data_IF_580266283145
#
_entry.id   IF_580266283145
#
_cell.length_a   1.000
_cell.length_b   1.000
_cell.length_c   1.000
_cell.angle_alpha   90.00
_cell.angle_beta   90.00
_cell.angle_gamma   90.00
#
_symmetry.space_group_name_H-M   'P 1'
#
loop_
_entity.id
_entity.type
_entity.pdbx_description
1 polymer ?
#
# COMPACT_ATOMS: atom_id res chain seq x y z
N UNK A 1 -10.91 42.56 -8.57
CA UNK A 1 -11.91 41.32 -7.99
C UNK A 1 -12.57 40.18 -8.14
N UNK A 2 -12.40 40.11 -9.78
CA UNK A 2 -12.76 38.30 -10.03
C UNK A 2 -11.61 37.59 -9.71
N UNK A 3 -10.59 38.24 -9.71
CA UNK A 3 -9.32 37.39 -10.12
C UNK A 3 -8.89 36.51 -8.44
N UNK A 4 -8.84 37.29 -7.65
CA UNK A 4 -8.55 37.21 -6.12
C UNK A 4 -10.07 35.36 -6.15
N UNK A 5 -11.28 35.77 -6.39
CA UNK A 5 -12.56 35.17 -6.23
C UNK A 5 -12.17 33.66 -6.47
N UNK A 6 -11.74 33.66 -8.25
CA UNK A 6 -11.34 32.37 -9.06
C UNK A 6 -9.75 31.81 -7.86
N UNK A 7 -9.19 32.12 -7.96
CA UNK A 7 -8.04 31.87 -7.40
C UNK A 7 -8.35 30.79 -5.73
N UNK A 8 -9.52 31.82 -4.59
CA UNK A 8 -9.77 31.43 -3.89
C UNK A 8 -10.43 30.38 -3.63
N UNK A 9 -11.79 30.04 -4.89
CA UNK A 9 -12.21 28.60 -5.41
C UNK A 9 -11.83 27.58 -5.87
N UNK A 10 -10.20 28.05 -6.38
CA UNK A 10 -9.54 27.15 -6.49
C UNK A 10 -8.99 26.29 -6.23
N UNK A 11 -8.20 27.41 -4.83
CA UNK A 11 -7.85 26.57 -3.53
C UNK A 11 -8.61 25.21 -3.08
N UNK A 12 -10.12 26.24 -2.39
CA UNK A 12 -10.84 25.63 -1.94
C UNK A 12 -10.88 24.46 -3.01
N UNK A 13 -11.31 24.05 -3.67
CA UNK A 13 -11.50 22.69 -4.82
C UNK A 13 -10.75 21.75 -4.21
N UNK A 14 -9.28 22.33 -4.45
CA UNK A 14 -7.82 21.52 -4.19
C UNK A 14 -7.70 20.95 -3.10
N UNK A 15 -7.64 21.60 -2.13
CA UNK A 15 -7.90 21.21 -0.77
C UNK A 15 -9.32 20.19 -0.83
N UNK A 16 -10.17 20.32 -1.03
CA UNK A 16 -11.49 19.46 -0.70
C UNK A 16 -11.11 18.37 -1.34
N UNK A 17 -10.44 18.16 -3.12
CA UNK A 17 -10.28 16.84 -3.88
C UNK A 17 -9.08 16.31 -2.84
N UNK A 18 -8.38 17.05 -2.19
CA UNK A 18 -6.89 16.13 -1.28
C UNK A 18 -7.99 15.62 -0.23
N UNK A 19 -8.58 16.17 0.66
CA UNK A 19 -9.40 15.71 1.81
C UNK A 19 -10.13 14.34 0.56
N UNK A 20 -10.80 14.36 0.04
CA UNK A 20 -11.78 13.26 -1.13
C UNK A 20 -11.05 12.51 -1.08
N UNK A 21 -9.72 12.27 -1.75
CA UNK A 21 -9.12 11.27 -2.30
C UNK A 21 -8.56 10.44 -0.35
N UNK A 22 -8.30 11.27 0.24
CA UNK A 22 -7.62 10.81 1.55
C UNK A 22 -9.05 10.54 2.37
N UNK A 23 -10.18 10.61 1.84
CA UNK A 23 -11.37 10.04 2.69
C UNK A 23 -12.23 8.55 2.01
N UNK A 24 -12.30 8.33 0.50
CA UNK A 24 -12.73 7.55 0.18
C UNK A 24 -14.21 6.94 0.26
N UNK A 25 -14.99 8.38 0.11
CA UNK A 25 -16.37 8.43 0.28
C UNK A 25 -17.07 8.76 -1.04
N UNK A 26 -18.00 7.92 -1.30
CA UNK A 26 -18.77 8.43 -2.53
C UNK A 26 -19.87 8.35 -2.20
N UNK A 27 -20.33 9.39 -1.27
CA UNK A 27 -22.43 9.75 -1.34
C UNK A 27 -22.72 10.66 -0.66
N UNK A 28 -23.46 11.08 -0.91
CA UNK A 28 -24.99 12.01 -0.20
C UNK A 28 -24.39 13.66 -0.42
N UNK A 29 -24.37 14.57 -0.46
CA UNK A 29 -25.62 15.84 -0.54
C UNK A 29 -25.22 16.62 0.81
N UNK A 30 -24.74 16.09 2.16
CA UNK A 30 -24.13 16.41 3.45
C UNK A 30 -23.01 16.73 3.60
N UNK A 31 -22.09 15.80 2.87
CA UNK A 31 -20.85 15.26 3.53
C UNK A 31 -19.82 16.30 3.13
N UNK A 32 -19.64 16.93 2.68
CA UNK A 32 -19.08 18.82 2.17
C UNK A 32 -18.70 19.62 3.21
N UNK A 33 -19.54 19.59 4.31
CA UNK A 33 -20.00 20.44 5.56
C UNK A 33 -19.06 19.63 6.64
N UNK A 34 -17.74 20.28 7.40
CA UNK A 34 -17.88 19.83 8.46
C UNK A 34 -18.74 20.04 9.70
N UNK A 35 -19.88 18.92 9.39
CA UNK A 35 -20.85 18.64 10.43
C UNK A 35 -20.16 18.04 11.26
N UNK A 36 -21.35 18.01 12.72
CA UNK A 36 -21.22 17.03 13.83
C UNK A 36 -21.57 15.56 12.91
N UNK A 37 -22.63 15.33 11.94
CA UNK A 37 -21.95 13.66 11.04
C UNK A 37 -20.91 13.55 10.76
N UNK A 38 -20.37 14.27 10.39
CA UNK A 38 -18.67 13.67 9.82
C UNK A 38 -17.88 13.27 10.77
N UNK A 39 -17.61 14.30 11.94
CA UNK A 39 -16.94 13.88 12.95
C UNK A 39 -17.60 12.86 13.57
N UNK A 40 -18.82 12.63 14.09
CA UNK A 40 -19.65 11.48 14.49
C UNK A 40 -19.66 10.29 13.85
N UNK A 41 -19.06 10.08 12.48
CA UNK A 41 -19.01 9.02 11.56
C UNK A 41 -17.62 8.72 11.56
N UNK A 42 -16.68 9.78 12.19
CA UNK A 42 -15.03 9.56 12.02
C UNK A 42 -14.48 8.78 13.43
N UNK A 43 -15.76 9.09 14.54
CA UNK A 43 -15.08 9.33 15.60
C UNK A 43 -15.61 7.41 16.34
N UNK A 44 -16.81 7.15 15.25
CA UNK A 44 -17.08 5.57 15.18
C UNK A 44 -16.65 4.77 13.82
N UNK A 45 -15.98 5.71 12.91
CA UNK A 45 -14.45 4.58 12.31
C UNK A 45 -13.26 4.53 13.20
N UNK A 46 -12.98 5.54 13.57
CA UNK A 46 -11.92 5.17 14.46
C UNK A 46 -12.13 4.22 15.77
N UNK A 47 -13.45 4.30 16.29
CA UNK A 47 -14.02 3.43 17.38
C UNK A 47 -13.66 2.08 16.82
N UNK A 48 -14.46 1.52 15.94
CA UNK A 48 -14.64 0.30 15.01
C UNK A 48 -13.00 0.12 14.31
N UNK A 49 -12.24 0.79 13.82
CA UNK A 49 -10.67 0.68 13.36
C UNK A 49 -10.09 0.42 14.60
N UNK A 50 -10.21 0.63 15.52
CA UNK A 50 -9.58 0.15 16.97
C UNK A 50 -9.31 -0.96 17.53
N UNK A 51 -8.33 -1.73 17.79
CA UNK A 51 -8.14 -3.14 18.16
C UNK A 51 -8.09 -2.85 19.91
N UNK A 52 -8.68 -2.78 20.66
CA UNK A 52 -8.72 -1.75 22.05
C UNK A 52 -8.66 -3.73 22.69
N UNK A 53 -8.29 -5.00 22.52
CA UNK A 53 -7.67 -6.22 22.63
C UNK A 53 -7.97 -7.21 21.92
N UNK A 54 -6.92 -7.83 22.14
CA UNK A 54 -6.84 -9.02 21.81
C UNK A 54 -6.60 -10.57 22.79
N UNK A 55 -7.10 -11.61 23.02
CA UNK A 55 -6.44 -12.78 23.24
C UNK A 55 -6.14 -13.31 22.96
N UNK A 56 -4.77 -13.95 23.80
CA UNK A 56 -4.06 -14.97 23.38
C UNK A 56 -4.06 -16.26 23.88
N UNK A 57 -3.32 -17.21 22.87
CA UNK A 57 -3.61 -18.55 23.03
C UNK A 57 -3.80 -19.58 24.07
N UNK A 58 -3.34 -18.42 24.75
CA UNK A 58 -2.92 -19.43 26.35
C UNK A 58 -4.93 -18.48 27.37
N UNK A 59 -5.24 -17.86 26.47
CA UNK A 59 -6.04 -17.46 27.04
C UNK A 59 -6.15 -16.25 27.88
N UNK A 60 -5.09 -15.49 28.20
CA UNK A 60 -4.70 -14.26 28.67
C UNK A 60 -5.45 -13.05 27.03
N UNK A 61 -5.50 -11.60 28.57
CA UNK A 61 -6.25 -11.08 27.05
C UNK A 61 -5.35 -9.56 27.41
N UNK A 62 -4.69 -9.01 26.16
CA UNK A 62 -3.81 -7.95 26.12
C UNK A 62 -4.87 -6.88 25.75
N UNK A 63 -4.70 -5.19 26.43
CA UNK A 63 -5.94 -4.26 25.89
C UNK A 63 -4.54 -3.30 25.61
N UNK A 64 -2.99 -3.33 26.06
CA UNK A 64 -2.02 -2.10 25.85
C UNK A 64 -1.74 -2.08 24.09
N UNK A 65 -2.00 -0.94 23.44
CA UNK A 65 -1.52 -0.63 22.44
C UNK A 65 -0.48 -1.31 21.73
N UNK A 66 0.90 -0.76 22.84
CA UNK A 66 2.21 -1.56 22.56
C UNK A 66 2.47 -3.22 22.40
N UNK A 67 1.61 -3.52 23.47
CA UNK A 67 1.45 -5.09 23.78
C UNK A 67 0.91 -5.93 22.76
N UNK A 68 -0.21 -5.70 22.29
CA UNK A 68 -0.91 -5.64 20.95
C UNK A 68 -0.22 -5.66 20.13
N UNK A 69 0.27 -4.47 19.01
CA UNK A 69 1.65 -4.58 18.12
C UNK A 69 2.92 -5.36 18.05
N UNK A 70 3.04 -5.77 19.19
CA UNK A 70 4.08 -6.88 19.63
C UNK A 70 3.56 -8.39 19.25
N UNK A 71 2.63 -8.65 19.83
CA UNK A 71 1.49 -9.65 19.66
C UNK A 71 1.09 -10.28 17.98
N UNK A 72 1.08 -8.79 17.24
CA UNK A 72 1.07 -8.61 16.01
C UNK A 72 2.38 -9.21 15.28
N UNK A 73 3.12 -8.71 15.78
CA UNK A 73 4.26 -8.93 15.01
C UNK A 73 5.12 -9.94 15.18
N UNK A 74 5.01 -10.67 16.47
CA UNK A 74 5.50 -12.13 17.15
C UNK A 74 4.60 -13.03 16.35
N UNK A 75 3.05 -13.09 16.22
CA UNK A 75 2.35 -13.70 15.11
C UNK A 75 3.06 -14.09 14.00
N UNK A 76 2.70 -12.83 13.29
CA UNK A 76 2.89 -12.84 11.88
C UNK A 76 4.67 -12.96 11.53
N UNK A 77 5.28 -12.90 12.30
CA UNK A 77 7.01 -13.38 11.81
C UNK A 77 6.91 -14.92 11.88
N UNK A 78 6.06 -15.64 13.39
CA UNK A 78 6.00 -17.00 13.37
C UNK A 78 5.54 -17.37 12.20
N UNK A 79 4.43 -17.15 11.46
CA UNK A 79 3.68 -17.49 10.92
C UNK A 79 4.19 -17.76 9.57
N UNK A 80 4.56 -16.15 8.59
CA UNK A 80 5.64 -16.21 7.35
C UNK A 80 7.03 -16.89 7.37
N UNK A 81 7.37 -17.43 8.77
CA UNK A 81 8.14 -19.05 8.65
C UNK A 81 9.72 -18.60 8.72
N UNK A 82 10.37 -19.28 8.91
CA UNK A 82 11.85 -19.09 9.68
C UNK A 82 12.78 -20.03 8.01
N UNK A 83 13.87 -19.56 8.08
CA UNK A 83 14.64 -20.19 7.01
C UNK A 83 14.77 -21.66 7.38
N UNK A 84 14.39 -22.31 6.28
CA UNK A 84 14.09 -23.99 6.11
C UNK A 84 15.07 -24.32 4.95
N UNK A 85 15.52 -25.47 5.13
CA UNK A 85 16.60 -25.86 3.99
C UNK A 85 15.79 -26.72 2.91
N UNK A 86 15.75 -25.75 2.02
CA UNK A 86 15.37 -25.98 0.45
C UNK A 86 16.00 -27.31 0.11
N UNK A 87 15.75 -28.37 -0.58
CA UNK A 87 16.48 -29.34 -1.85
C UNK A 87 16.73 -28.80 -2.77
N UNK A 88 17.90 -28.68 -3.73
CA UNK A 88 18.34 -28.61 -5.27
C UNK A 88 17.12 -28.09 -6.01
N UNK A 89 16.77 -27.55 -6.87
CA UNK A 89 15.63 -27.57 -7.94
C UNK A 89 16.00 -28.75 -8.98
N UNK A 90 15.35 -29.56 -8.96
CA UNK A 90 15.45 -31.06 -9.76
C UNK A 90 15.42 -30.46 -11.07
N UNK A 91 16.93 -30.20 -11.98
CA UNK A 91 16.87 -29.33 -13.71
C UNK A 91 16.01 -30.71 -14.47
N UNK A 92 15.94 -32.10 -13.84
CA UNK A 92 14.82 -32.96 -14.44
C UNK A 92 13.60 -32.35 -15.01
N UNK A 93 12.97 -31.58 -13.58
CA UNK A 93 11.78 -31.20 -13.98
C UNK A 93 11.57 -30.30 -15.03
N UNK A 94 12.37 -29.17 -15.12
CA UNK A 94 11.80 -28.21 -16.31
C UNK A 94 12.53 -28.96 -17.54
N UNK A 95 12.88 -29.95 -17.88
CA UNK A 95 13.31 -30.96 -18.85
C UNK A 95 12.40 -31.00 -19.68
N UNK A 96 10.75 -31.71 -19.03
CA UNK A 96 9.94 -32.38 -19.48
C UNK A 96 8.33 -31.25 -19.71
N UNK A 97 8.91 -29.44 -18.95
CA UNK A 97 7.69 -28.54 -19.42
C UNK A 97 7.99 -27.61 -21.11
N UNK A 98 7.05 -27.32 -21.16
CA UNK A 98 7.40 -26.53 -22.57
C UNK A 98 8.03 -25.33 -22.68
N UNK A 99 9.15 -25.04 -23.07
CA UNK A 99 10.23 -24.23 -23.47
C UNK A 99 9.86 -23.09 -24.07
N UNK A 100 10.34 -21.83 -23.43
CA UNK A 100 10.15 -20.45 -23.83
C UNK A 100 11.01 -20.85 -25.61
N UNK A 101 10.58 -20.04 -26.32
CA UNK A 101 11.53 -19.83 -27.44
C UNK A 101 12.51 -18.48 -27.43
N UNK A 102 13.81 -19.16 -28.33
CA UNK A 102 15.07 -18.23 -27.92
C UNK A 102 14.82 -16.81 -28.08
N UNK A 103 13.23 -16.45 -28.61
CA UNK A 103 13.24 -14.87 -28.77
C UNK A 103 12.56 -14.37 -27.89
N UNK A 104 11.42 -15.12 -26.77
CA UNK A 104 11.03 -14.87 -25.88
C UNK A 104 11.86 -14.94 -24.88
N UNK A 105 12.92 -15.72 -24.43
CA UNK A 105 13.74 -16.10 -23.34
C UNK A 105 14.49 -14.21 -23.85
N UNK A 106 15.58 -14.22 -24.65
CA UNK A 106 15.83 -13.09 -24.62
C UNK A 106 15.03 -11.46 -24.78
N UNK A 107 13.45 -11.85 -25.04
CA UNK A 107 13.15 -10.74 -24.07
C UNK A 107 12.67 -10.57 -22.70
N UNK A 108 12.74 -11.93 -22.30
CA UNK A 108 12.70 -11.60 -20.71
C UNK A 108 13.45 -11.27 -20.38
N UNK A 109 14.72 -11.43 -20.45
CA UNK A 109 16.50 -11.16 -20.14
C UNK A 109 16.78 -9.74 -20.49
N UNK A 110 15.86 -9.39 -21.25
CA UNK A 110 16.21 -7.71 -21.57
C UNK A 110 16.29 -6.95 -20.56
N UNK A 111 17.17 -5.33 -20.73
CA UNK A 111 17.05 -4.50 -19.83
C UNK A 111 15.72 -3.32 -19.82
N UNK A 112 15.29 -3.28 -18.55
CA UNK A 112 14.18 -2.84 -18.32
C UNK A 112 14.28 -0.96 -18.86
N UNK A 113 13.58 -0.70 -19.81
CA UNK A 113 13.28 0.54 -20.58
C UNK A 113 12.00 1.85 -19.68
N UNK A 114 12.95 3.09 -19.90
CA UNK A 114 11.87 4.00 -18.96
C UNK A 114 10.52 4.04 -20.07
N UNK A 115 10.33 3.38 -20.87
CA UNK A 115 8.80 3.76 -21.66
C UNK A 115 8.11 1.99 -20.50
N UNK A 116 8.81 1.30 -20.52
CA UNK A 116 7.75 0.34 -19.61
C UNK A 116 7.64 0.41 -17.95
N UNK A 117 8.91 1.29 -17.36
CA UNK A 117 8.69 2.13 -16.30
C UNK A 117 7.53 3.25 -16.27
N UNK A 118 7.40 4.07 -17.06
CA UNK A 118 6.36 4.57 -17.53
C UNK A 118 5.26 4.30 -17.43
N UNK A 119 5.14 3.34 -18.35
CA UNK A 119 3.91 2.60 -18.38
C UNK A 119 3.28 2.04 -17.25
N UNK A 120 4.21 1.61 -16.78
CA UNK A 120 3.50 0.52 -15.22
C UNK A 120 3.34 1.55 -14.46
N UNK A 121 3.74 2.55 -14.01
CA UNK A 121 3.76 3.69 -13.06
C UNK A 121 2.25 4.45 -13.31
N UNK A 122 1.94 4.68 -14.60
CA UNK A 122 0.49 4.97 -15.28
C UNK A 122 -0.56 3.90 -15.51
N UNK A 123 -0.31 2.63 -15.36
CA UNK A 123 -1.53 1.72 -15.18
C UNK A 123 -2.32 1.70 -13.53
N UNK A 124 -1.10 2.37 -12.67
CA UNK A 124 -1.77 1.95 -11.08
C UNK A 124 -3.00 3.36 -11.21
N UNK A 125 -4.08 3.08 -10.77
CA UNK A 125 -4.92 4.07 -10.39
C UNK A 125 -4.90 4.45 -9.16
N UNK A 126 -5.33 5.93 -9.92
CA UNK A 126 -4.93 7.60 -9.19
C UNK A 126 -5.63 7.61 -7.29
N UNK A 127 -6.45 6.82 -7.10
CA UNK A 127 -6.87 6.36 -5.79
C UNK A 127 -6.54 5.24 -5.00
N UNK A 128 -5.19 4.98 -5.45
CA UNK A 128 -4.49 4.08 -4.27
C UNK A 128 -4.12 4.41 -3.15
N UNK A 129 -4.02 4.05 -2.02
CA UNK A 129 -3.49 4.53 -0.73
C UNK A 129 -2.29 4.98 -1.00
N UNK A 130 -1.79 6.31 -0.53
CA UNK A 130 -0.51 6.61 -0.03
C UNK A 130 0.12 5.92 0.42
N UNK A 131 1.94 5.84 0.23
CA UNK A 131 2.70 5.09 1.13
C UNK A 131 2.98 6.00 2.16
N UNK A 132 4.47 5.60 3.30
CA UNK A 132 4.42 6.21 4.30
C UNK A 132 4.73 7.73 4.24
N UNK A 133 5.30 8.14 2.99
CA UNK A 133 5.34 9.50 2.50
C UNK A 133 4.43 10.53 2.39
N UNK A 134 3.06 10.11 1.85
CA UNK A 134 2.20 10.53 1.71
C UNK A 134 1.60 10.82 0.35
N UNK A 135 2.35 10.19 -0.43
CA UNK A 135 2.43 10.54 -1.93
C UNK A 135 1.40 9.44 -2.73
N UNK A 136 0.50 9.90 -3.18
CA UNK A 136 -0.01 8.44 -4.01
C UNK A 136 0.77 8.78 -5.68
N UNK A 137 0.18 7.54 -6.45
CA UNK A 137 0.43 7.42 -7.84
C UNK A 137 -0.17 8.83 -8.07
N UNK A 138 -1.00 9.19 -8.20
CA UNK A 138 -1.17 10.62 -8.83
C UNK A 138 -0.02 11.90 -8.76
N UNK A 139 0.30 11.74 -7.90
CA UNK A 139 1.50 12.57 -7.70
C UNK A 139 2.35 12.79 -8.58
N UNK A 140 3.12 10.82 -8.40
CA UNK A 140 4.07 10.76 -9.69
C UNK A 140 3.69 10.68 -10.66
N UNK A 141 2.19 10.76 -11.20
CA UNK A 141 2.14 10.81 -12.94
C UNK A 141 1.54 12.35 -13.08
N UNK A 142 1.45 13.26 -12.36
CA UNK A 142 0.85 14.09 -12.80
C UNK A 142 2.59 15.27 -12.64
N UNK A 143 3.70 15.02 -11.90
CA UNK A 143 4.76 15.55 -11.65
C UNK A 143 5.90 14.66 -12.45
N UNK A 144 5.05 13.67 -13.15
CA UNK A 144 6.12 13.49 -14.48
C UNK A 144 7.18 13.41 -14.86
N UNK A 145 6.89 15.21 -15.43
CA UNK A 145 7.87 15.82 -16.18
C UNK A 145 9.08 16.36 -15.25
N UNK A 146 9.16 16.06 -13.98
CA UNK A 146 9.88 16.60 -12.87
C UNK A 146 10.80 15.31 -12.14
N UNK A 147 10.37 14.21 -12.19
CA UNK A 147 10.08 12.91 -11.00
C UNK A 147 10.71 11.54 -11.85
N UNK A 148 10.12 11.69 -13.20
CA UNK A 148 9.83 11.15 -13.98
C UNK A 148 11.29 9.88 -14.30
N UNK A 149 12.45 10.89 -14.51
CA UNK A 149 13.37 10.56 -15.05
C UNK A 149 14.40 9.83 -13.81
N UNK A 150 14.36 10.72 -12.77
CA UNK A 150 14.62 10.17 -10.88
C UNK A 150 13.89 8.57 -11.16
N UNK A 151 13.09 8.35 -11.26
CA UNK A 151 11.92 6.93 -10.91
C UNK A 151 12.54 6.40 -11.63
N UNK A 152 13.09 6.12 -12.97
CA UNK A 152 13.06 5.77 -14.26
C UNK A 152 14.57 5.20 -13.50
N UNK A 153 15.28 5.99 -13.78
CA UNK A 153 16.83 5.62 -13.04
C UNK A 153 17.05 4.22 -11.92
N UNK A 154 15.99 4.84 -10.97
CA UNK A 154 16.36 4.13 -9.69
C UNK A 154 15.58 2.86 -9.91
N UNK A 155 14.18 2.51 -10.60
CA UNK A 155 13.91 1.75 -11.01
C UNK A 155 14.81 0.95 -11.62
N UNK A 156 15.35 1.03 -12.93
CA UNK A 156 16.84 0.85 -13.63
C UNK A 156 18.46 0.36 -13.11
N UNK A 157 18.07 1.13 -12.12
CA UNK A 157 19.65 1.10 -10.78
C UNK A 157 19.21 -0.62 -10.22
N UNK A 158 18.34 -0.82 -9.93
CA UNK A 158 17.42 -2.10 -9.16
C UNK A 158 17.82 -3.07 -9.77
N UNK A 159 16.94 -3.23 -11.17
CA UNK A 159 16.91 -4.43 -12.10
C UNK A 159 18.63 -4.31 -12.17
N UNK A 160 19.45 -3.38 -12.54
CA UNK A 160 20.82 -3.85 -13.10
C UNK A 160 21.61 -4.42 -11.67
N UNK A 161 21.49 -4.04 -10.64
CA UNK A 161 21.86 -3.86 -9.23
C UNK A 161 21.46 -5.00 -7.91
N UNK A 162 20.51 -5.47 -8.40
CA UNK A 162 19.74 -5.92 -7.34
C UNK A 162 19.63 -5.40 -6.16
N UNK A 163 19.81 -4.02 -6.21
CA UNK A 163 20.14 -3.22 -4.64
C UNK A 163 18.59 -2.13 -4.46
N UNK A 164 18.01 -2.52 -3.68
CA UNK A 164 16.76 -1.56 -3.49
C UNK A 164 17.02 -0.64 -2.16
N UNK A 165 17.32 0.52 -1.85
CA UNK A 165 16.93 1.15 -0.60
C UNK A 165 15.68 0.74 0.75
N UNK A 166 16.46 0.58 1.53
CA UNK A 166 15.31 0.10 2.51
C UNK A 166 14.22 0.67 2.91
N UNK A 167 13.88 2.10 2.59
CA UNK A 167 13.11 3.00 2.93
C UNK A 167 11.64 2.57 1.81
N UNK A 168 12.54 2.75 0.46
CA UNK A 168 11.46 2.16 -0.63
C UNK A 168 10.33 0.72 -0.16
N UNK A 169 10.86 -0.24 0.76
CA UNK A 169 10.17 -0.99 1.04
C UNK A 169 9.55 -0.61 2.76
N UNK A 170 9.36 0.64 2.88
CA UNK A 170 8.37 0.95 4.25
C UNK A 170 7.04 0.92 4.02
N UNK A 171 6.63 -0.26 4.33
CA UNK A 171 4.87 0.20 4.26
C UNK A 171 3.89 0.35 5.64
N UNK A 172 3.17 0.86 5.27
CA UNK A 172 1.64 0.85 6.80
C UNK A 172 0.86 -0.42 6.20
N UNK A 173 1.28 -1.42 7.40
CA UNK A 173 0.61 -2.70 7.82
C UNK A 173 -0.88 -1.90 7.95
N UNK A 174 -2.07 -2.38 7.61
CA UNK A 174 -3.17 -2.00 7.73
C UNK A 174 -3.64 -3.31 8.30
N UNK A 175 -4.21 -3.51 9.56
CA UNK A 175 -5.14 -5.21 10.49
C UNK A 175 -6.43 -4.69 9.91
N UNK A 176 -7.18 -5.48 8.35
CA UNK A 176 -8.75 -5.97 8.32
C UNK A 176 -8.84 -7.23 9.61
N UNK A 177 -10.00 -6.74 9.86
CA UNK A 177 -10.77 -8.02 10.57
C UNK A 177 -11.51 -9.02 9.74
N UNK A 178 -11.43 -10.17 9.48
CA UNK A 178 -11.94 -10.94 8.82
C UNK A 178 -13.53 -11.41 9.08
N UNK A 179 -13.72 -11.36 10.15
CA UNK A 179 -15.05 -11.23 10.86
C UNK A 179 -15.60 -10.23 11.56
N UNK A 180 -16.98 -9.83 12.46
CA UNK A 180 -17.54 -8.73 12.88
C UNK A 180 -16.96 -8.99 14.61
N UNK A 181 -16.46 -10.52 14.68
CA UNK A 181 -15.91 -10.85 16.20
C UNK A 181 -14.82 -11.72 15.74
N UNK A 182 -13.72 -10.20 16.55
CA UNK A 182 -11.98 -11.07 15.91
C UNK A 182 -11.23 -10.88 17.42
N UNK A 183 -11.49 -11.64 18.17
CA UNK A 183 -11.25 -11.79 19.46
C UNK A 183 -9.54 -11.61 19.57
N UNK A 184 -8.58 -12.56 18.47
CA UNK A 184 -7.54 -13.48 18.49
C UNK A 184 -6.64 -12.61 17.07
N UNK A 185 -5.46 -12.32 17.03
CA UNK A 185 -4.32 -12.17 15.84
C UNK A 185 -4.67 -12.60 14.80
N UNK A 186 -5.13 -14.15 14.70
CA UNK A 186 -5.28 -14.74 13.60
C UNK A 186 -7.02 -14.04 13.17
N UNK A 187 -7.50 -13.38 13.74
CA UNK A 187 -8.81 -13.36 12.95
C UNK A 187 -8.86 -11.80 12.13
N UNK A 188 -6.70 -11.22 12.16
CA UNK A 188 -7.16 -10.23 11.55
C UNK A 188 -6.14 -10.84 9.98
N UNK A 189 -6.44 -9.57 8.70
CA UNK A 189 -5.38 -9.89 7.91
C UNK A 189 -4.55 -8.84 7.38
N UNK A 190 -3.39 -9.08 7.83
CA UNK A 190 -2.46 -7.67 7.36
C UNK A 190 -2.40 -7.64 6.03
N UNK A 191 -2.38 -6.08 5.73
CA UNK A 191 -2.39 -5.88 4.17
C UNK A 191 -1.21 -4.71 4.15
N UNK A 192 -1.01 -4.25 3.07
CA UNK A 192 0.11 -3.16 2.19
C UNK A 192 -0.58 -2.27 1.34
#
# INVERSE_FOLDING_TARGET
MGDLRKKATFLAEAERHFYYQKAKIHFLKQGDRNTKFFHDMMKRNAARNSILAITKADGSIINSAPDIAQEFVDFYTSLLGTEDQTLPVDDGVFHWGPLLTSELASNLCRAVTPAEVKTAVFQISDNKAPGPDGYTSCFFKKAWNIVGDLVCRAIMDFFRSGWMLRQLNHTIIALVPKSEHSPSVADYRPIS
#
